data_IF_473754621610
#
_entry.id   IF_473754621610
#
_cell.length_a   1.000
_cell.length_b   1.000
_cell.length_c   1.000
_cell.angle_alpha   90.00
_cell.angle_beta   90.00
_cell.angle_gamma   90.00
#
_symmetry.space_group_name_H-M   'P 1'
#
loop_
_entity.id
_entity.type
_entity.pdbx_description
1 polymer ?
#
# COMPACT_ATOMS: atom_id res chain seq x y z
N UNK A 1 -11.73 -46.04 34.58
CA UNK A 1 -10.97 -45.53 34.33
C UNK A 1 -11.66 -44.70 32.62
N UNK A 2 -12.29 -43.49 33.30
CA UNK A 2 -12.80 -42.91 32.28
C UNK A 2 -12.38 -41.30 31.68
N UNK A 3 -11.19 -41.01 31.32
CA UNK A 3 -10.80 -39.79 31.61
C UNK A 3 -11.25 -38.95 30.15
N UNK A 4 -12.37 -38.16 29.68
CA UNK A 4 -13.02 -37.30 28.69
C UNK A 4 -12.14 -36.31 28.50
N UNK A 5 -11.67 -36.21 27.75
CA UNK A 5 -10.56 -35.47 27.22
C UNK A 5 -11.42 -34.09 26.69
N UNK A 6 -11.48 -32.99 27.37
CA UNK A 6 -12.45 -31.70 27.61
C UNK A 6 -11.37 -31.13 26.32
N UNK A 7 -11.70 -30.71 25.28
CA UNK A 7 -11.01 -28.97 24.61
C UNK A 7 -10.77 -27.95 25.39
N UNK A 8 -9.42 -27.42 25.30
CA UNK A 8 -9.40 -25.88 25.48
C UNK A 8 -10.22 -24.93 25.48
N UNK A 9 -11.24 -24.38 26.20
CA UNK A 9 -11.60 -23.52 25.92
C UNK A 9 -11.23 -22.15 26.08
N UNK A 10 -9.62 -22.16 24.89
CA UNK A 10 -8.90 -20.77 24.57
C UNK A 10 -9.28 -20.00 23.63
N UNK A 11 -9.92 -20.35 22.55
CA UNK A 11 -10.03 -20.09 21.18
C UNK A 11 -10.72 -18.88 20.57
N UNK A 12 -11.48 -18.26 21.66
CA UNK A 12 -12.91 -17.38 21.65
C UNK A 12 -12.65 -16.13 22.18
N UNK A 13 -11.40 -15.77 22.30
CA UNK A 13 -11.29 -14.21 23.02
C UNK A 13 -10.29 -13.48 21.71
N UNK A 14 -10.08 -14.47 20.76
CA UNK A 14 -9.94 -13.38 19.68
C UNK A 14 -10.32 -12.81 18.95
N UNK A 15 -11.69 -12.71 18.71
CA UNK A 15 -12.60 -11.72 18.28
C UNK A 15 -13.51 -11.03 19.03
N UNK A 16 -12.61 -9.98 19.48
CA UNK A 16 -12.81 -8.94 20.45
C UNK A 16 -12.99 -7.93 19.30
N UNK A 17 -14.71 -6.97 19.17
CA UNK A 17 -15.03 -6.31 18.30
C UNK A 17 -14.04 -5.12 19.36
N UNK A 18 -12.99 -4.48 17.98
CA UNK A 18 -12.37 -3.08 17.97
C UNK A 18 -12.83 -2.26 17.68
N UNK A 19 -14.39 -1.79 17.56
CA UNK A 19 -15.53 -1.12 17.32
C UNK A 19 -14.93 0.00 17.78
N UNK A 20 -13.93 0.25 19.35
CA UNK A 20 -13.60 1.68 20.08
C UNK A 20 -12.74 2.65 18.78
N UNK A 21 -11.66 1.63 17.95
CA UNK A 21 -10.31 2.36 17.26
C UNK A 21 -11.15 2.70 16.09
N UNK A 22 -12.61 2.72 16.21
CA UNK A 22 -13.35 3.28 14.31
C UNK A 22 -12.94 5.13 14.23
N UNK A 23 -12.86 5.48 15.43
CA UNK A 23 -13.53 6.74 15.19
C UNK A 23 -11.61 7.23 15.57
N UNK A 24 -10.45 6.84 15.91
CA UNK A 24 -9.48 7.75 15.62
C UNK A 24 -8.81 7.03 14.07
N UNK A 25 -9.17 6.39 14.00
CA UNK A 25 -8.47 5.55 12.42
C UNK A 25 -9.33 6.65 11.52
N UNK A 26 -10.76 6.79 11.73
CA UNK A 26 -11.36 7.76 10.30
C UNK A 26 -10.85 8.89 10.75
N UNK A 27 -10.60 9.58 11.69
CA UNK A 27 -9.77 11.05 12.21
C UNK A 27 -8.93 11.12 11.81
N UNK A 28 -7.93 10.13 11.63
CA UNK A 28 -6.60 9.59 11.20
C UNK A 28 -6.44 10.01 9.95
N UNK A 29 -7.40 9.00 8.95
CA UNK A 29 -7.04 9.26 7.83
C UNK A 29 -8.07 10.23 6.82
N UNK A 30 -9.16 11.23 7.85
CA UNK A 30 -9.11 12.16 7.34
C UNK A 30 -8.10 13.30 7.15
N UNK A 31 -7.73 13.22 8.26
CA UNK A 31 -7.20 14.35 8.47
C UNK A 31 -5.44 14.18 7.80
N UNK A 32 -5.04 13.46 7.54
CA UNK A 32 -3.95 12.63 6.32
C UNK A 32 -4.22 12.77 5.09
N UNK A 33 -5.47 12.22 4.62
CA UNK A 33 -6.27 12.87 3.24
C UNK A 33 -6.67 14.17 2.57
N UNK A 34 -6.81 14.94 3.77
CA UNK A 34 -7.40 16.50 3.41
C UNK A 34 -6.90 17.55 2.24
N UNK A 35 -5.67 17.37 2.56
CA UNK A 35 -4.57 18.53 1.29
C UNK A 35 -3.76 17.84 0.80
N UNK A 36 -3.53 16.28 0.22
CA UNK A 36 -2.77 15.55 -0.73
C UNK A 36 -2.40 15.76 -1.99
N UNK A 37 -3.24 17.46 -2.70
CA UNK A 37 -3.27 17.73 -3.74
C UNK A 37 -2.17 18.91 -3.38
N UNK A 38 -1.71 19.29 -2.26
CA UNK A 38 -0.53 20.57 -1.63
C UNK A 38 0.36 20.33 -1.97
N UNK A 39 0.83 19.20 -1.74
CA UNK A 39 2.05 18.38 -2.14
C UNK A 39 2.61 18.26 -3.14
N UNK A 40 2.02 18.38 -3.99
CA UNK A 40 2.75 18.04 -5.26
C UNK A 40 3.28 16.78 -5.87
N UNK A 41 3.81 16.33 -6.75
CA UNK A 41 4.54 15.04 -6.85
C UNK A 41 5.65 14.53 -5.92
N UNK A 42 5.74 15.05 -5.00
CA UNK A 42 6.54 14.57 -4.11
C UNK A 42 8.10 14.76 -4.44
N UNK A 43 8.59 13.91 -5.08
CA UNK A 43 9.84 13.12 -5.84
C UNK A 43 9.43 13.30 -7.15
N UNK A 44 9.62 14.00 -7.73
CA UNK A 44 10.37 14.36 -9.64
C UNK A 44 10.82 13.29 -10.60
N UNK A 45 11.34 13.09 -9.90
CA UNK A 45 12.32 11.68 -10.46
C UNK A 45 11.49 10.55 -11.11
N UNK A 46 10.63 10.28 -9.45
CA UNK A 46 9.82 8.69 -9.61
C UNK A 46 8.49 8.78 -10.16
N UNK A 47 8.03 10.42 -9.99
CA UNK A 47 6.64 10.85 -10.83
C UNK A 47 6.97 10.79 -12.30
N UNK A 48 7.86 11.05 -12.63
CA UNK A 48 8.46 10.89 -14.03
C UNK A 48 8.39 9.88 -15.01
N UNK A 49 8.88 8.66 -13.59
CA UNK A 49 8.94 7.32 -14.04
C UNK A 49 7.44 6.91 -14.30
N UNK A 50 6.75 6.90 -13.16
CA UNK A 50 5.43 6.33 -13.77
C UNK A 50 4.65 7.12 -14.36
N UNK A 51 4.52 8.40 -14.40
CA UNK A 51 3.98 8.77 -16.03
C UNK A 51 4.57 8.01 -16.91
N UNK A 52 5.73 7.89 -17.45
CA UNK A 52 6.10 7.19 -18.58
C UNK A 52 5.81 6.14 -18.67
N UNK A 53 5.15 5.25 -17.16
CA UNK A 53 4.44 3.61 -17.18
C UNK A 53 3.03 3.72 -17.69
N UNK A 54 2.66 5.08 -17.22
CA UNK A 54 0.80 5.17 -18.03
C UNK A 54 0.82 4.98 -19.09
N UNK A 55 2.19 5.42 -20.01
CA UNK A 55 1.67 5.62 -21.44
C UNK A 55 2.59 4.37 -22.19
N UNK A 56 3.63 3.64 -22.03
CA UNK A 56 4.06 2.47 -22.53
C UNK A 56 4.10 0.91 -21.24
N UNK A 57 3.45 0.24 -22.33
CA UNK A 57 3.70 -1.24 -21.53
C UNK A 57 4.69 -1.58 -21.08
N UNK A 58 5.93 -1.54 -22.00
CA UNK A 58 7.57 -1.80 -22.15
C UNK A 58 8.03 -0.95 -20.78
N UNK A 59 7.47 0.56 -20.54
CA UNK A 59 7.95 1.15 -19.35
C UNK A 59 7.48 0.81 -17.94
N UNK A 60 6.27 0.69 -17.97
CA UNK A 60 5.74 -0.08 -17.04
C UNK A 60 6.33 -1.45 -16.33
N UNK A 61 6.78 -2.55 -17.58
CA UNK A 61 7.28 -3.58 -16.74
C UNK A 61 9.11 -3.18 -16.19
N UNK A 62 9.53 -2.17 -16.83
CA UNK A 62 10.71 -1.81 -16.21
C UNK A 62 11.70 -0.21 -15.92
N UNK A 63 10.12 -0.01 -15.50
CA UNK A 63 10.73 1.44 -14.87
C UNK A 63 11.07 2.79 -15.24
N UNK A 64 10.62 2.71 -16.46
CA UNK A 64 11.60 3.31 -17.27
C UNK A 64 11.12 5.13 -17.11
N UNK A 65 11.92 5.77 -17.27
CA UNK A 65 11.76 7.56 -17.39
C UNK A 65 11.27 8.12 -18.27
N UNK A 66 11.57 7.40 -19.80
CA UNK A 66 11.12 7.43 -20.95
C UNK A 66 10.41 6.74 -21.51
N UNK A 67 8.99 6.95 -22.18
CA UNK A 67 8.21 5.65 -23.05
C UNK A 67 9.02 4.69 -23.73
N UNK A 68 9.92 4.87 -24.20
CA UNK A 68 10.89 4.27 -25.34
C UNK A 68 11.68 3.17 -24.38
N UNK A 69 11.69 3.42 -23.16
CA UNK A 69 12.93 2.98 -22.74
C UNK A 69 14.15 2.68 -22.61
N UNK A 70 14.67 3.73 -22.71
CA UNK A 70 16.12 4.76 -23.43
C UNK A 70 16.93 4.46 -21.61
N UNK A 71 16.29 5.36 -20.69
CA UNK A 71 16.41 5.09 -19.33
C UNK A 71 15.63 4.63 -18.36
N UNK A 72 15.89 3.83 -17.18
CA UNK A 72 15.67 3.31 -16.18
C UNK A 72 15.79 3.01 -14.45
N UNK A 73 15.01 3.66 -14.16
CA UNK A 73 15.06 3.36 -12.41
C UNK A 73 16.27 2.73 -12.49
N UNK A 74 16.98 3.11 -11.17
CA UNK A 74 17.90 1.65 -10.39
C UNK A 74 17.24 0.92 -9.87
N UNK A 75 16.03 1.27 -9.67
CA UNK A 75 15.37 0.05 -8.63
C UNK A 75 14.06 -0.24 -8.97
N UNK A 76 13.77 -2.07 -8.68
CA UNK A 76 13.16 -2.30 -9.50
C UNK A 76 11.61 -1.77 -9.10
N UNK A 77 10.92 -2.36 -10.30
CA UNK A 77 9.71 -1.35 -10.13
C UNK A 77 8.40 -1.34 -9.90
N UNK A 78 8.66 -2.77 -9.12
CA UNK A 78 7.47 -3.11 -7.88
C UNK A 78 7.47 -1.64 -6.66
N UNK A 79 8.10 -1.03 -6.86
CA UNK A 79 7.59 -0.22 -6.10
C UNK A 79 6.96 0.67 -6.09
N UNK A 80 6.75 0.88 -8.01
CA UNK A 80 5.78 2.47 -8.63
C UNK A 80 4.68 1.38 -9.03
N UNK A 81 4.15 0.15 -8.96
CA UNK A 81 3.02 -0.08 -9.14
C UNK A 81 1.63 -0.17 -8.25
N UNK A 82 1.75 0.97 -7.23
CA UNK A 82 1.19 1.23 -6.33
C UNK A 82 0.37 2.29 -6.43
#
# INVERSE_FOLDING_TARGET
MQEAHRPPRRLLTRLRPHWPLAVPVVVSTVLSSWALGTVGWGNNYYAAAVRSMSQSWHAFWYGSLDSVGFVTVDKPPFSLWV
#
